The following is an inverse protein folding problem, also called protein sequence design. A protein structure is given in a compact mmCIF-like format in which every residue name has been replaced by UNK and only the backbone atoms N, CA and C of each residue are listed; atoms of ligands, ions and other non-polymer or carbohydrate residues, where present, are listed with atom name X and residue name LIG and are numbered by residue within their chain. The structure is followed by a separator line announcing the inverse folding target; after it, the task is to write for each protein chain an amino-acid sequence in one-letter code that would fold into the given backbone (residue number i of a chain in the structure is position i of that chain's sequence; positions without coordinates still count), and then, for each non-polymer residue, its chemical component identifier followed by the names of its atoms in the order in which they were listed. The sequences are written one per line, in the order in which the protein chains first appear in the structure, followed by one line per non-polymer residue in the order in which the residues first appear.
data_IF_269849580796
#
_entry.id   IF_269849580796
#
_cell.length_a   1.000
_cell.length_b   1.000
_cell.length_c   1.000
_cell.angle_alpha   90.00
_cell.angle_beta   90.00
_cell.angle_gamma   90.00
#
_symmetry.space_group_name_H-M   'P 1'
#
loop_
_entity.id
_entity.type
_entity.pdbx_description
1 polymer ?
#
# COMPACT_ATOMS: atom_id res chain seq x y z
N UNK A 1 2.93 7.35 5.47
CA UNK A 1 2.66 5.97 5.67
C UNK A 1 4.13 5.51 6.48
N UNK A 2 5.32 5.92 6.64
CA UNK A 2 6.27 5.29 7.23
C UNK A 2 6.89 6.11 8.75
N UNK A 3 5.78 7.46 9.01
CA UNK A 3 5.83 7.82 10.45
C UNK A 3 4.87 7.10 11.40
N UNK A 4 3.82 6.60 10.49
CA UNK A 4 2.92 5.67 10.97
C UNK A 4 2.99 4.10 11.52
N UNK A 5 4.08 3.61 10.73
CA UNK A 5 5.02 2.69 10.93
C UNK A 5 6.11 2.71 12.46
N UNK A 6 6.71 3.54 11.99
CA UNK A 6 7.55 4.22 12.76
C UNK A 6 7.31 4.16 14.36
N UNK A 7 6.85 5.33 14.47
CA UNK A 7 6.76 5.45 16.06
C UNK A 7 6.07 4.51 16.80
N UNK A 8 5.11 3.65 16.30
CA UNK A 8 4.64 2.36 16.99
C UNK A 8 5.73 1.38 17.56
N UNK A 9 6.58 1.38 16.26
CA UNK A 9 8.04 0.01 16.37
C UNK A 9 8.93 0.72 17.62
N UNK A 10 9.21 1.93 17.74
CA UNK A 10 10.03 2.76 18.44
C UNK A 10 9.39 2.67 20.30
N UNK A 11 8.09 2.92 20.10
CA UNK A 11 7.55 2.99 21.45
C UNK A 11 7.63 1.95 22.13
N UNK A 12 7.04 0.60 21.02
CA UNK A 12 7.41 -1.27 21.38
C UNK A 12 8.81 -1.53 21.95
N UNK A 13 9.83 -0.80 21.40
CA UNK A 13 11.22 -1.45 21.55
C UNK A 13 11.61 0.16 22.88
N UNK A 14 10.72 0.59 23.35
CA UNK A 14 11.04 1.43 24.66
C UNK A 14 12.60 2.15 24.55
N UNK A 15 13.26 2.15 25.59
CA UNK A 15 14.66 2.65 25.96
C UNK A 15 15.87 2.18 25.47
N UNK A 16 15.48 0.80 25.31
CA UNK A 16 16.35 -0.32 24.55
C UNK A 16 16.85 -0.09 23.21
N UNK A 17 16.69 1.18 22.49
CA UNK A 17 16.62 0.97 20.91
C UNK A 17 17.98 0.73 20.61
N UNK A 18 18.17 -1.13 19.93
CA UNK A 18 19.30 -1.08 19.25
C UNK A 18 19.02 -1.66 18.38
N UNK A 19 19.80 -1.90 17.07
CA UNK A 19 19.66 -2.50 16.23
C UNK A 19 18.92 -4.12 16.08
N UNK A 20 19.20 -4.62 16.82
CA UNK A 20 18.59 -6.04 17.34
C UNK A 20 17.32 -6.27 17.67
N UNK A 21 17.01 -5.26 18.70
CA UNK A 21 15.61 -4.94 19.05
C UNK A 21 14.79 -4.04 18.21
N UNK A 22 15.29 -2.92 17.25
CA UNK A 22 14.97 -2.87 16.02
C UNK A 22 14.44 -4.09 15.03
N UNK A 23 15.30 -4.93 14.71
CA UNK A 23 15.10 -6.22 13.69
C UNK A 23 14.00 -7.02 14.23
N UNK A 24 13.93 -7.35 15.97
CA UNK A 24 13.00 -8.02 16.08
C UNK A 24 11.75 -7.61 16.51
N UNK A 25 11.60 -6.63 16.31
CA UNK A 25 10.44 -5.65 16.82
C UNK A 25 9.53 -5.84 15.05
N UNK A 26 10.11 -5.62 13.71
CA UNK A 26 10.00 -5.31 12.77
C UNK A 26 9.60 -6.54 12.27
N UNK A 27 10.18 -7.71 12.47
CA UNK A 27 10.03 -8.93 11.99
C UNK A 27 8.84 -9.73 12.93
N UNK A 28 8.64 -9.79 13.59
CA UNK A 28 7.30 -10.01 14.75
C UNK A 28 6.12 -8.83 14.58
N UNK A 29 6.59 -7.74 14.07
CA UNK A 29 5.07 -7.04 13.64
C UNK A 29 4.00 -7.48 12.89
N UNK A 30 2.94 -7.70 12.94
CA UNK A 30 2.44 -8.45 11.80
C UNK A 30 1.88 -7.36 11.18
N UNK A 31 1.12 -7.93 9.49
CA UNK A 31 1.20 -7.08 8.25
C UNK A 31 0.22 -6.51 8.96
N UNK A 32 0.63 -4.74 8.61
CA UNK A 32 -0.28 -3.86 8.15
C UNK A 32 -1.33 -3.80 6.97
N UNK A 33 -2.74 -3.58 7.33
CA UNK A 33 -3.52 -3.78 6.27
C UNK A 33 -2.90 -2.19 5.31
N UNK A 34 -3.79 -2.64 3.49
CA UNK A 34 -3.47 -1.65 2.90
C UNK A 34 -4.88 -0.85 3.71
N UNK A 35 -4.85 0.74 2.81
CA UNK A 35 -5.33 1.97 3.05
C UNK A 35 -5.63 1.90 1.31
N UNK A 36 -6.81 3.34 1.49
CA UNK A 36 -7.06 3.76 -0.41
C UNK A 36 -5.72 4.14 -0.93
N UNK A 37 -4.86 4.94 -0.47
CA UNK A 37 -3.56 5.79 -0.65
C UNK A 37 -2.47 4.95 -0.06
N UNK A 38 -2.11 3.73 0.14
CA UNK A 38 -0.67 2.82 0.80
C UNK A 38 -1.64 1.40 0.80
N UNK A 39 -0.21 1.14 0.08
CA UNK A 39 0.12 -0.73 0.15
C UNK A 39 -0.06 -1.22 1.49
N UNK A 40 -0.49 -2.56 1.44
CA UNK A 40 -0.23 -3.00 2.86
C UNK A 40 1.70 -3.46 3.16
N UNK A 41 1.76 -3.61 4.33
CA UNK A 41 3.24 -3.84 4.84
C UNK A 41 3.24 -4.70 5.63
N UNK A 42 4.40 -5.79 5.69
CA UNK A 42 5.03 -6.97 6.30
C UNK A 42 6.33 -6.96 6.11
N UNK A 43 7.28 -7.46 7.37
CA UNK A 43 8.98 -7.40 7.34
C UNK A 43 9.37 -9.16 7.68
N UNK A 44 10.25 -9.68 7.34
CA UNK A 44 11.00 -10.74 8.00
C UNK A 44 9.85 -11.88 7.51
N UNK A 45 10.06 -12.79 8.68
CA UNK A 45 9.06 -13.89 8.69
C UNK A 45 7.47 -14.01 7.99
N UNK A 46 7.19 -13.07 8.39
CA UNK A 46 5.84 -12.52 8.27
C UNK A 46 6.07 -11.71 7.17
N UNK A 47 6.49 -11.40 6.33
CA UNK A 47 7.10 -10.31 5.03
C UNK A 47 6.31 -11.17 3.75
N UNK A 48 5.80 -10.72 2.99
CA UNK A 48 5.14 -11.48 1.87
C UNK A 48 6.79 -12.35 1.06
N UNK A 49 7.84 -11.82 1.14
CA UNK A 49 8.90 -12.38 0.01
C UNK A 49 9.15 -13.44 0.87
N UNK A 50 9.71 -14.47 -0.18
CA UNK A 50 10.31 -16.44 0.43
C UNK A 50 11.17 -16.27 1.70
N UNK A 51 11.18 -17.34 2.46
CA UNK A 51 12.11 -17.73 3.21
C UNK A 51 13.43 -17.33 2.94
N UNK A 52 14.03 -18.03 1.81
CA UNK A 52 15.05 -18.03 1.49
C UNK A 52 15.99 -16.67 1.04
N UNK A 53 14.95 -15.62 0.93
CA UNK A 53 15.71 -14.33 0.92
C UNK A 53 15.93 -13.83 2.52
N UNK A 54 15.85 -14.07 3.17
CA UNK A 54 16.42 -14.34 4.82
C UNK A 54 15.43 -13.00 5.57
N UNK A 55 15.73 -12.36 5.10
CA UNK A 55 15.11 -11.04 5.83
C UNK A 55 14.17 -10.10 4.13
N UNK A 56 12.70 -9.93 4.50
CA UNK A 56 12.14 -9.05 4.19
C UNK A 56 12.18 -7.47 4.55
N UNK A 57 13.06 -6.63 3.83
CA UNK A 57 13.59 -5.52 4.40
C UNK A 57 12.87 -4.32 3.31
N UNK A 58 12.11 -4.45 2.65
CA UNK A 58 11.88 -3.69 1.24
C UNK A 58 10.36 -3.25 2.29
N UNK A 59 9.61 -4.41 2.72
CA UNK A 59 8.09 -3.68 3.75
C UNK A 59 7.07 -3.93 2.49
N UNK A 60 7.01 -3.38 1.57
CA UNK A 60 5.72 -3.42 0.86
C UNK A 60 5.40 -4.58 0.28
N UNK A 61 4.17 -4.86 0.74
CA UNK A 61 3.77 -5.88 -0.02
C UNK A 61 3.18 -5.89 -1.55
N UNK A 62 2.46 -4.66 -1.55
CA UNK A 62 1.67 -4.40 -2.34
C UNK A 62 1.60 -3.78 -3.55
N UNK A 63 1.66 -3.37 -4.79
CA UNK A 63 1.34 -1.93 -5.39
C UNK A 63 -0.11 -1.72 -6.24
N UNK A 64 0.30 -0.44 -6.33
CA UNK A 64 -0.87 0.01 -7.97
C UNK A 64 -0.62 0.56 -8.23
N UNK A 65 -1.08 1.02 -10.00
CA UNK A 65 -0.59 1.66 -10.40
C UNK A 65 -2.06 3.15 -10.68
N UNK A 66 -1.40 4.16 -10.69
CA UNK A 66 -2.08 5.17 -10.81
C UNK A 66 -1.51 6.23 -11.95
N UNK A 67 -2.32 7.30 -12.26
CA UNK A 67 -2.07 8.05 -13.07
C UNK A 67 -2.67 9.98 -13.28
N UNK A 68 -2.46 10.64 -13.62
CA UNK A 68 -2.57 12.11 -13.50
C UNK A 68 -3.68 12.94 -15.04
N UNK A 69 -4.62 13.05 -14.20
CA UNK A 69 -5.56 13.62 -15.62
C UNK A 69 -5.31 15.22 -15.13
N UNK A 70 -5.15 16.11 -15.81
CA UNK A 70 -4.96 17.40 -15.74
C UNK A 70 -6.24 18.45 -15.95
N UNK A 71 -6.88 17.54 -16.44
CA UNK A 71 -8.22 18.21 -17.10
C UNK A 71 -9.54 17.85 -16.15
N UNK A 72 -9.50 17.31 -15.16
CA UNK A 72 -10.65 16.59 -14.24
C UNK A 72 -10.73 17.49 -13.40
N UNK A 73 -11.54 18.06 -12.84
CA UNK A 73 -12.08 19.15 -11.57
C UNK A 73 -12.17 17.99 -10.58
N UNK A 74 -11.78 18.36 -8.95
CA UNK A 74 -12.13 17.81 -7.91
C UNK A 74 -12.03 18.61 -6.97
N UNK A 75 -12.34 18.40 -5.48
CA UNK A 75 -12.25 18.87 -4.25
C UNK A 75 -10.67 18.65 -3.97
N UNK A 76 -9.73 19.38 -3.29
CA UNK A 76 -8.55 19.33 -2.94
C UNK A 76 -8.94 19.22 -1.55
N UNK A 77 -7.72 18.95 -0.13
CA UNK A 77 -7.74 18.58 0.76
C UNK A 77 -8.77 19.95 1.80
N UNK A 78 -8.56 21.14 1.65
CA UNK A 78 -9.16 22.10 2.00
C UNK A 78 -10.67 22.64 1.30
N UNK A 79 -11.04 21.59 0.45
CA UNK A 79 -12.76 21.47 -0.37
C UNK A 79 -12.86 22.18 -1.11
N UNK A 80 -11.66 22.79 -1.67
CA UNK A 80 -11.46 23.55 -3.14
C UNK A 80 -11.54 22.85 -4.02
N UNK A 81 -12.16 23.39 -5.25
CA UNK A 81 -12.39 22.91 -6.75
C UNK A 81 -11.10 23.53 -7.15
N UNK A 82 -10.42 22.28 -7.63
CA UNK A 82 -8.79 22.36 -8.14
C UNK A 82 -9.40 21.64 -9.76
N UNK A 83 -8.47 21.89 -10.41
CA UNK A 83 -7.89 20.92 -11.46
C UNK A 83 -7.23 20.05 -11.27
N UNK A 84 -6.73 18.90 -11.65
CA UNK A 84 -5.68 17.92 -12.18
C UNK A 84 -6.05 16.69 -10.48
N UNK A 85 -6.47 15.29 -11.34
CA UNK A 85 -6.85 14.82 -9.92
C UNK A 85 -6.37 13.25 -10.69
N UNK A 86 -5.43 12.19 -9.94
CA UNK A 86 -5.39 11.41 -10.00
C UNK A 86 -6.10 9.92 -10.07
N UNK A 87 -5.79 8.94 -10.95
CA UNK A 87 -7.35 8.10 -10.87
C UNK A 87 -6.43 6.91 -11.24
N UNK A 88 -6.82 5.80 -10.39
CA UNK A 88 -6.16 4.45 -10.00
C UNK A 88 -6.32 3.93 -11.69
N UNK A 89 -5.44 3.52 -11.63
CA UNK A 89 -5.80 2.18 -13.10
C UNK A 89 -6.17 1.18 -12.68
N UNK A 90 -6.52 -0.05 -13.78
CA UNK A 90 -7.25 -1.18 -13.72
C UNK A 90 -8.57 -0.75 -12.34
N UNK A 91 -9.48 -0.15 -12.34
CA UNK A 91 -10.26 -0.15 -11.63
C UNK A 91 -9.95 -0.21 -10.22
N UNK A 92 -8.91 0.49 -10.04
CA UNK A 92 -8.07 0.58 -8.67
C UNK A 92 -7.64 -1.08 -7.61
N UNK A 93 -7.34 -1.94 -9.18
CA UNK A 93 -6.73 -2.95 -8.24
C UNK A 93 -5.29 -2.87 -7.93
N UNK A 94 -5.33 -3.64 -6.74
CA UNK A 94 -3.50 -3.49 -5.91
C UNK A 94 -3.03 -5.61 -6.57
N UNK A 95 -1.93 -5.14 -6.58
CA UNK A 95 -1.09 -6.45 -7.30
C UNK A 95 0.06 -6.83 -6.12
N UNK A 96 0.25 -8.13 -5.29
CA UNK A 96 0.87 -8.67 -4.97
C UNK A 96 2.70 -8.18 -5.46
N UNK A 97 3.60 -8.08 -4.77
CA UNK A 97 4.68 -7.83 -5.87
C UNK A 97 4.84 -9.60 -6.53
N UNK A 98 5.68 -9.08 -7.17
CA UNK A 98 5.82 -10.47 -8.36
C UNK A 98 4.19 -10.97 -8.80
N UNK A 99 3.61 -10.58 -8.85
CA UNK A 99 2.19 -10.90 -9.32
C UNK A 99 1.71 -9.94 -10.12
N UNK A 100 2.14 -8.72 -10.55
CA UNK A 100 2.35 -7.87 -11.60
C UNK A 100 1.45 -9.03 -13.08
N UNK A 101 0.49 -8.08 -13.32
CA UNK A 101 -0.30 -8.64 -14.57
C UNK A 101 1.20 -8.88 -16.21
N UNK A 102 0.55 -9.79 -16.62
CA UNK A 102 1.60 -9.93 -18.23
C UNK A 102 1.29 -9.10 -18.91
N UNK A 103 0.01 -8.45 -19.14
CA UNK A 103 -0.64 -7.92 -19.72
C UNK A 103 -0.25 -6.33 -19.58
N UNK A 104 -0.11 -5.75 -20.58
CA UNK A 104 -0.19 -3.86 -20.40
C UNK A 104 -1.15 -3.63 -19.24
N UNK A 105 -0.81 -2.91 -18.25
CA UNK A 105 -2.28 -2.04 -17.84
C UNK A 105 -2.46 -0.55 -18.77
N UNK A 106 -3.64 -0.56 -18.67
CA UNK A 106 -4.65 0.76 -19.60
C UNK A 106 -4.14 1.69 -18.98
N UNK A 107 -3.57 2.98 -19.24
CA UNK A 107 -3.09 4.03 -18.71
C UNK A 107 -4.27 5.13 -19.39
N UNK A 108 -4.58 6.18 -18.71
CA UNK A 108 -5.23 7.44 -19.25
C UNK A 108 -6.69 7.20 -19.73
N UNK A 109 -6.83 6.10 -19.71
CA UNK A 109 -8.95 5.89 -19.78
C UNK A 109 -9.36 5.85 -18.71
N UNK A 110 -10.23 6.32 -18.58
CA UNK A 110 -11.39 6.91 -17.48
C UNK A 110 -12.30 6.15 -17.25
N UNK A 111 -12.54 5.21 -18.42
CA UNK A 111 -13.55 3.88 -18.33
C UNK A 111 -13.02 2.55 -18.06
N UNK A 112 -11.79 2.39 -17.81
CA UNK A 112 -11.20 1.53 -17.14
C UNK A 112 -10.39 1.77 -15.83
N UNK A 113 -10.32 3.02 -15.56
CA UNK A 113 -9.62 3.76 -13.92
C UNK A 113 -11.14 4.20 -12.54
N UNK A 114 -10.71 4.46 -11.84
CA UNK A 114 -11.20 4.63 -11.03
C UNK A 114 -10.43 5.75 -10.06
N UNK A 115 -11.94 6.55 -9.67
CA UNK A 115 -11.31 7.92 -8.86
C UNK A 115 -10.41 7.87 -7.54
N UNK A 116 -9.65 8.80 -7.17
CA UNK A 116 -8.89 8.24 -5.99
C UNK A 116 -10.01 9.29 -4.66
N UNK A 117 -10.30 8.15 -3.64
CA UNK A 117 -11.71 8.98 -2.62
C UNK A 117 -10.41 9.21 -1.34
N UNK A 118 -10.89 9.71 -0.48
CA UNK A 118 -9.81 9.90 0.83
C UNK A 118 -10.80 8.59 1.82
N UNK A 119 -12.20 8.60 1.55
CA UNK A 119 -12.67 7.23 1.59
C UNK A 119 -13.57 6.60 0.46
N UNK A 120 -13.50 5.20 0.61
CA UNK A 120 -14.36 4.64 -0.60
C UNK A 120 -15.73 4.87 -0.44
N UNK A 121 -16.87 4.89 -1.59
CA UNK A 121 -18.42 4.85 -0.71
C UNK A 121 -18.70 3.70 -0.54
N UNK A 122 -19.75 3.52 0.24
CA UNK A 122 -19.88 2.09 0.70
C UNK A 122 -20.05 1.61 -0.73
N UNK A 123 -19.93 0.25 -0.02
CA UNK A 123 -19.96 -0.80 -1.26
C UNK A 123 -19.04 -0.99 -2.78
N UNK A 124 -18.12 0.81 -3.18
CA UNK A 124 -17.62 0.60 -4.03
C UNK A 124 -15.93 0.35 -3.90
N UNK A 125 -15.16 0.02 -2.69
CA UNK A 125 -14.22 -0.28 -2.59
C UNK A 125 -13.63 -1.35 -3.49
N UNK A 126 -12.49 -1.53 -4.37
CA UNK A 126 -12.22 -2.35 -5.52
C UNK A 126 -12.06 -3.47 -4.54
N UNK A 127 -11.92 -4.57 -4.60
CA UNK A 127 -11.44 -5.99 -4.11
C UNK A 127 -10.50 -5.70 -3.56
N UNK A 128 -9.84 -5.24 -2.14
CA UNK A 128 -8.55 -5.50 -1.93
C UNK A 128 -8.29 -6.82 -1.11
N UNK A 129 -7.19 -7.40 -1.57
CA UNK A 129 -7.16 -8.34 -0.78
C UNK A 129 -5.82 -8.28 0.25
N UNK A 130 -6.27 -9.07 1.31
CA UNK A 130 -5.20 -9.30 2.57
C UNK A 130 -4.08 -9.69 2.34
N UNK A 131 -2.75 -9.29 2.17
CA UNK A 131 -1.81 -9.98 1.93
C UNK A 131 -1.55 -11.17 3.04
N UNK A 132 -1.82 -12.58 2.54
CA UNK A 132 -1.35 -13.81 3.47
C UNK A 132 0.23 -14.00 3.72
N UNK A 133 -0.31 -13.71 4.84
CA UNK A 133 1.52 -14.17 5.37
C UNK A 133 2.21 -15.12 4.59
N UNK A 134 3.40 -14.94 3.76
CA UNK A 134 3.87 -16.17 3.51
C UNK A 134 4.09 -17.57 4.00
N UNK A 135 3.55 -18.66 3.10
CA UNK A 135 3.47 -19.84 4.04
C UNK A 135 2.04 -20.16 4.44
N UNK A 136 0.81 -19.48 4.30
CA UNK A 136 -0.40 -19.92 5.14
C UNK A 136 -0.84 -20.56 3.50
#
# INVERSE_FOLDING_TARGET
PWPAAFYPIIQGIGPNLTYENWKTALNTAGSTPQTLTSGSFSWGVTGRWPAELEYDFFGGDDITVFWYDPTKEGLDEADTLASGMYFFADGGQRYLLGEMPEEDIVLFDRATSSDIYLEWPEGEAPNSYDPLPYGG
#
